data_IF_241239513267
#
_entry.id   IF_241239513267
#
_cell.length_a   1.000
_cell.length_b   1.000
_cell.length_c   1.000
_cell.angle_alpha   90.00
_cell.angle_beta   90.00
_cell.angle_gamma   90.00
#
_symmetry.space_group_name_H-M   'P 1'
#
loop_
_entity.id
_entity.type
_entity.pdbx_description
1 polymer ?
#
# COMPACT_ATOMS: atom_id res chain seq x y z
N UNK A 1 -11.08 21.67 -57.19
CA UNK A 1 -11.00 22.73 -58.56
C UNK A 1 -9.62 23.11 -58.09
N UNK A 2 -8.61 23.82 -59.02
CA UNK A 2 -7.62 24.67 -58.81
C UNK A 2 -7.89 25.93 -58.91
N UNK A 3 -7.12 27.22 -58.33
CA UNK A 3 -5.34 27.04 -58.08
C UNK A 3 -4.98 27.47 -56.93
N UNK A 4 -4.51 28.25 -56.28
CA UNK A 4 -2.62 28.76 -57.05
C UNK A 4 -1.71 28.56 -55.74
N UNK A 5 -0.52 28.08 -56.51
CA UNK A 5 0.70 29.36 -57.12
C UNK A 5 1.57 29.80 -55.65
N UNK A 6 2.23 30.47 -55.89
CA UNK A 6 3.53 31.19 -56.70
C UNK A 6 5.19 30.77 -56.47
N UNK A 7 5.41 30.59 -57.63
CA UNK A 7 7.43 29.99 -56.84
C UNK A 7 8.31 31.80 -56.90
N UNK A 8 9.50 31.52 -55.76
CA UNK A 8 10.85 31.63 -57.17
C UNK A 8 11.87 31.36 -56.31
N UNK A 9 12.94 31.43 -57.00
CA UNK A 9 14.39 30.82 -57.20
C UNK A 9 14.76 32.09 -55.87
N UNK A 10 16.57 32.13 -55.67
CA UNK A 10 17.46 31.02 -55.67
C UNK A 10 18.96 31.06 -55.89
N UNK A 11 19.42 30.44 -55.96
CA UNK A 11 21.21 30.88 -55.80
C UNK A 11 21.94 29.36 -55.53
N UNK A 12 23.03 28.89 -55.98
CA UNK A 12 23.78 27.79 -55.78
C UNK A 12 25.58 28.07 -55.63
N UNK A 13 26.29 27.62 -54.55
CA UNK A 13 27.71 27.30 -53.91
C UNK A 13 28.84 27.88 -54.07
N UNK A 14 29.91 27.52 -53.46
CA UNK A 14 29.95 26.43 -53.11
C UNK A 14 30.82 26.33 -51.84
N UNK A 15 31.31 25.58 -50.35
CA UNK A 15 32.09 24.47 -51.26
C UNK A 15 32.49 23.52 -50.17
N UNK A 16 32.34 22.07 -49.77
CA UNK A 16 32.87 21.31 -49.40
C UNK A 16 32.91 21.24 -47.57
N UNK A 17 32.58 20.19 -47.11
CA UNK A 17 33.62 18.93 -46.35
C UNK A 17 32.56 18.08 -45.98
N UNK A 18 33.01 16.92 -45.43
CA UNK A 18 32.23 15.35 -45.65
C UNK A 18 31.69 15.43 -44.18
N UNK A 19 30.94 13.68 -44.37
CA UNK A 19 29.99 13.40 -43.36
C UNK A 19 30.17 12.16 -42.63
N UNK A 20 29.43 12.15 -41.60
CA UNK A 20 28.49 10.96 -41.18
C UNK A 20 27.16 11.30 -41.41
N UNK A 21 26.03 10.28 -41.99
CA UNK A 21 26.11 8.91 -41.83
C UNK A 21 24.70 8.61 -41.56
N UNK A 22 23.83 8.25 -42.27
CA UNK A 22 22.52 7.93 -42.51
C UNK A 22 21.97 7.76 -40.94
N UNK A 23 20.57 8.84 -40.32
CA UNK A 23 19.59 7.91 -40.02
C UNK A 23 18.96 7.18 -40.52
N UNK A 24 18.97 6.24 -39.34
CA UNK A 24 18.05 4.93 -39.47
C UNK A 24 17.06 5.15 -38.52
N UNK A 25 16.08 5.32 -38.86
CA UNK A 25 14.71 5.76 -38.12
C UNK A 25 14.44 4.39 -37.61
N UNK A 26 14.80 4.71 -35.74
CA UNK A 26 15.05 3.47 -34.54
C UNK A 26 14.13 3.53 -33.98
N UNK A 27 13.08 2.36 -33.28
CA UNK A 27 11.69 2.39 -32.74
C UNK A 27 11.94 2.31 -31.21
N UNK A 28 11.18 3.20 -30.80
CA UNK A 28 10.80 3.28 -28.76
C UNK A 28 10.63 1.85 -28.79
N UNK A 29 11.56 1.89 -27.71
CA UNK A 29 12.30 0.39 -26.60
C UNK A 29 12.54 1.14 -25.46
N UNK A 30 11.38 1.35 -24.04
CA UNK A 30 11.79 1.93 -22.85
C UNK A 30 12.86 1.51 -22.36
N UNK A 31 14.04 2.14 -22.04
CA UNK A 31 14.90 1.95 -21.10
C UNK A 31 14.72 2.44 -19.55
N UNK A 32 14.63 1.66 -18.73
CA UNK A 32 14.42 2.83 -17.29
C UNK A 32 16.16 2.94 -17.37
N UNK A 33 16.05 4.07 -16.27
CA UNK A 33 17.47 4.84 -16.14
C UNK A 33 17.84 4.81 -14.80
N UNK A 34 18.21 3.91 -14.69
CA UNK A 34 18.81 3.38 -13.35
C UNK A 34 20.07 4.33 -12.66
N UNK A 35 19.08 5.43 -11.77
CA UNK A 35 20.01 6.55 -11.09
C UNK A 35 20.88 5.41 -9.63
N UNK A 36 21.93 6.73 -9.05
CA UNK A 36 22.61 5.99 -8.18
C UNK A 36 21.91 6.07 -7.09
N UNK A 37 21.30 5.38 -6.48
CA UNK A 37 20.69 5.64 -5.11
C UNK A 37 20.96 6.18 -3.89
N UNK A 38 22.18 5.98 -3.90
CA UNK A 38 23.04 5.93 -2.76
C UNK A 38 22.88 7.24 -1.76
N UNK A 39 22.59 8.45 -1.94
CA UNK A 39 22.45 9.60 -1.29
C UNK A 39 21.49 10.90 -1.74
N UNK A 40 20.69 10.13 -1.61
CA UNK A 40 19.38 11.09 -1.92
C UNK A 40 18.69 11.77 -1.12
N UNK A 41 18.57 11.78 -0.05
CA UNK A 41 18.23 12.78 1.21
C UNK A 41 18.25 14.25 1.29
N UNK A 42 19.41 14.63 0.78
CA UNK A 42 19.84 16.18 0.38
C UNK A 42 19.47 16.71 -0.58
N UNK A 43 19.01 15.71 -1.55
CA UNK A 43 18.76 16.74 -3.51
C UNK A 43 17.24 16.89 -3.32
N UNK A 44 16.32 16.63 -2.73
CA UNK A 44 14.95 16.79 -2.53
C UNK A 44 14.36 18.10 -1.81
N UNK A 45 15.42 18.83 -1.30
CA UNK A 45 15.19 19.66 -0.20
C UNK A 45 14.29 21.07 -0.63
N UNK A 46 14.35 21.45 -1.85
CA UNK A 46 13.93 22.59 -2.36
C UNK A 46 12.36 21.95 -3.16
N UNK A 47 11.96 20.68 -3.55
CA UNK A 47 11.50 20.19 -4.22
C UNK A 47 9.93 20.38 -3.45
N UNK A 48 8.93 20.50 -3.93
CA UNK A 48 7.33 20.69 -3.56
C UNK A 48 6.83 19.37 -2.90
N UNK A 49 6.64 19.09 -1.62
CA UNK A 49 6.37 18.08 -0.71
C UNK A 49 4.53 17.90 -0.41
N UNK A 50 3.85 17.04 -0.69
CA UNK A 50 3.12 16.43 -0.37
C UNK A 50 3.16 15.09 0.50
N UNK A 51 2.57 14.39 1.36
CA UNK A 51 2.16 13.59 2.03
C UNK A 51 0.51 13.39 2.84
N UNK A 52 0.20 11.65 3.27
CA UNK A 52 -0.98 11.26 3.43
C UNK A 52 -0.55 10.39 4.31
N UNK A 53 -1.11 9.79 5.17
CA UNK A 53 -0.73 8.61 6.33
C UNK A 53 -1.85 7.66 5.70
N UNK A 54 -1.97 6.40 6.59
CA UNK A 54 -2.75 5.33 6.38
C UNK A 54 -2.66 4.27 6.78
N UNK A 55 -3.36 3.50 6.45
CA UNK A 55 -3.05 1.87 7.66
C UNK A 55 -3.44 0.45 6.27
N UNK A 56 -2.47 -0.49 6.73
CA UNK A 56 -2.52 -1.93 6.06
C UNK A 56 -3.68 -2.04 7.70
N UNK A 57 -5.32 -2.95 7.28
CA UNK A 57 -5.80 -3.32 7.79
C UNK A 57 -5.87 -5.25 7.45
N UNK A 58 -5.55 -5.86 8.42
CA UNK A 58 -5.74 -7.63 8.26
C UNK A 58 -7.22 -8.02 8.45
N UNK A 59 -7.71 -8.55 7.63
CA UNK A 59 -8.93 -9.04 7.56
C UNK A 59 -9.47 -10.54 7.90
N UNK A 60 -10.59 -10.63 8.23
CA UNK A 60 -10.71 -11.82 8.85
C UNK A 60 -10.55 -13.28 8.15
N UNK A 61 -11.07 -13.43 7.00
CA UNK A 61 -10.40 -14.51 6.17
C UNK A 61 -8.41 -14.36 5.93
N UNK A 62 -7.38 -13.08 6.67
CA UNK A 62 -6.28 -12.92 6.45
C UNK A 62 -5.98 -12.17 4.97
N UNK A 63 -6.79 -11.93 4.14
CA UNK A 63 -6.47 -11.08 3.12
C UNK A 63 -6.08 -9.25 4.29
N UNK A 64 -5.68 -8.63 3.36
CA UNK A 64 -4.95 -7.11 3.63
C UNK A 64 -6.19 -5.81 2.37
N UNK A 65 -6.44 -4.83 3.66
CA UNK A 65 -7.22 -3.83 3.22
C UNK A 65 -6.41 -2.47 3.08
N UNK A 66 -6.41 -1.49 2.71
CA UNK A 66 -5.65 -0.08 2.95
C UNK A 66 -6.57 0.86 1.90
N UNK A 67 -6.97 1.82 2.43
CA UNK A 67 -6.92 3.02 1.52
C UNK A 67 -6.46 2.83 0.34
N UNK A 68 -6.68 3.62 -0.51
CA UNK A 68 -5.85 3.71 -2.22
C UNK A 68 -6.22 5.36 -1.64
N UNK A 69 -5.34 5.98 -3.51
CA UNK A 69 -4.78 7.39 -3.21
C UNK A 69 -4.77 7.43 -4.69
N UNK A 70 -5.14 8.88 -4.75
CA UNK A 70 -5.43 9.84 -6.23
C UNK A 70 -3.93 10.81 -5.99
N UNK A 71 -3.23 10.62 -7.10
CA UNK A 71 -1.70 11.83 -7.15
C UNK A 71 -2.11 12.48 -7.94
N UNK A 72 -2.19 13.47 -8.21
CA UNK A 72 -2.69 14.28 -10.01
C UNK A 72 -1.19 14.70 -9.52
N UNK A 73 -0.86 14.98 -11.28
CA UNK A 73 0.43 15.44 -11.08
C UNK A 73 0.52 16.89 -12.60
N UNK A 74 0.44 17.89 -12.04
CA UNK A 74 0.16 18.98 -12.86
C UNK A 74 1.03 19.43 -14.15
N UNK A 75 2.58 18.98 -14.54
CA UNK A 75 3.03 19.09 -15.43
C UNK A 75 4.14 17.66 -15.49
N UNK A 76 4.74 17.18 -16.23
CA UNK A 76 5.52 16.60 -16.52
C UNK A 76 7.03 17.12 -16.16
N UNK A 77 7.25 16.07 -14.71
CA UNK A 77 8.30 16.49 -13.86
C UNK A 77 8.78 15.16 -12.87
N UNK A 78 9.77 15.04 -12.73
CA UNK A 78 10.86 13.96 -11.59
C UNK A 78 9.88 14.12 -10.17
N UNK A 79 9.86 12.63 -10.05
CA UNK A 79 8.90 12.52 -8.66
C UNK A 79 9.72 11.86 -8.00
N UNK A 80 9.89 11.79 -6.32
CA UNK A 80 10.71 11.00 -5.69
C UNK A 80 9.36 10.66 -4.75
N UNK A 81 8.92 9.60 -4.64
CA UNK A 81 7.60 8.52 -3.97
C UNK A 81 8.29 7.86 -2.97
N UNK A 82 7.89 7.70 -1.72
CA UNK A 82 8.39 7.29 -0.13
C UNK A 82 7.36 6.68 0.03
N UNK A 83 7.01 5.24 0.54
CA UNK A 83 6.52 5.30 1.64
C UNK A 83 7.25 4.10 2.80
N UNK A 84 7.07 4.06 4.26
CA UNK A 84 7.33 3.92 5.53
C UNK A 84 6.77 3.38 6.46
N UNK A 85 6.19 2.20 7.45
CA UNK A 85 5.53 2.50 8.65
C UNK A 85 5.46 3.45 9.15
N UNK A 86 4.44 3.85 10.26
CA UNK A 86 4.67 5.32 10.91
C UNK A 86 4.32 4.63 12.00
N UNK A 87 5.14 5.04 13.09
CA UNK A 87 5.85 4.82 14.52
C UNK A 87 4.72 5.31 15.22
N UNK A 88 3.57 5.32 15.99
CA UNK A 88 2.97 6.01 16.85
C UNK A 88 3.50 5.93 18.38
N UNK A 89 4.64 5.19 18.58
CA UNK A 89 5.04 5.03 20.21
C UNK A 89 6.05 6.35 20.36
N UNK A 90 5.06 7.01 21.19
CA UNK A 90 5.93 8.44 21.75
C UNK A 90 7.19 7.96 23.11
N UNK A 91 7.40 6.36 22.75
CA UNK A 91 8.99 6.37 23.76
C UNK A 91 10.18 5.86 22.59
N UNK A 92 10.82 6.43 22.55
CA UNK A 92 11.70 5.87 21.12
C UNK A 92 12.47 5.09 21.56
N UNK A 93 12.68 4.60 22.63
CA UNK A 93 13.23 3.26 23.27
C UNK A 93 12.60 1.80 22.70
N UNK A 94 11.12 1.97 22.59
CA UNK A 94 10.68 1.13 21.67
C UNK A 94 9.26 1.40 20.73
N UNK A 95 10.26 1.10 19.51
CA UNK A 95 9.38 0.73 18.59
C UNK A 95 8.37 0.59 18.55
N UNK A 96 7.00 0.74 17.37
CA UNK A 96 5.72 0.08 17.29
C UNK A 96 6.37 -1.82 17.26
N UNK A 97 5.39 -2.47 16.83
CA UNK A 97 5.22 -4.13 16.74
C UNK A 97 5.30 -4.15 14.97
N UNK A 98 4.44 -2.96 14.54
CA UNK A 98 4.21 -2.84 13.39
C UNK A 98 5.54 -2.69 12.17
N UNK A 99 6.24 -2.06 12.98
CA UNK A 99 7.45 -1.30 12.29
C UNK A 99 8.68 -2.07 11.58
N UNK A 100 8.02 -3.69 11.77
CA UNK A 100 9.24 -4.44 10.81
C UNK A 100 8.18 -4.99 9.64
N UNK A 101 7.15 -4.29 9.70
CA UNK A 101 6.05 -4.83 7.98
C UNK A 101 6.71 -4.08 6.96
N UNK A 102 7.01 -4.98 5.94
CA UNK A 102 7.18 -3.88 4.88
C UNK A 102 6.24 -3.54 3.55
N UNK A 103 6.32 -2.40 3.41
CA UNK A 103 5.66 -1.66 3.06
C UNK A 103 5.77 -1.04 1.47
N UNK A 104 5.42 -1.19 0.18
CA UNK A 104 5.26 -0.36 -1.11
C UNK A 104 4.16 0.46 -1.42
N UNK A 105 4.47 1.12 -2.45
CA UNK A 105 3.37 1.38 -3.29
C UNK A 105 3.64 1.26 -4.39
N UNK A 106 2.45 0.98 -5.36
CA UNK A 106 2.47 0.72 -7.09
C UNK A 106 1.71 2.08 -7.49
N UNK A 107 1.78 2.50 -8.76
CA UNK A 107 1.46 3.99 -9.28
C UNK A 107 1.01 3.06 -10.41
N UNK A 108 -0.41 3.61 -10.95
CA UNK A 108 -0.88 3.18 -12.25
C UNK A 108 -1.56 4.51 -12.57
N UNK A 109 -1.57 4.52 -14.07
CA UNK A 109 -2.62 5.17 -14.60
C UNK A 109 -3.48 4.92 -15.48
N UNK A 110 -4.62 5.22 -15.63
CA UNK A 110 -5.57 4.80 -16.07
C UNK A 110 -6.82 5.57 -15.95
N UNK A 111 -8.25 5.61 -16.13
CA UNK A 111 -9.22 5.46 -15.76
C UNK A 111 -9.35 4.60 -14.60
N UNK A 112 -10.50 4.95 -13.66
CA UNK A 112 -10.87 4.12 -12.27
C UNK A 112 -11.69 2.42 -13.11
N UNK A 113 -11.46 2.51 -14.44
CA UNK A 113 -11.68 1.13 -14.76
C UNK A 113 -11.32 -0.13 -14.96
N UNK A 114 -11.33 -1.00 -15.21
CA UNK A 114 -10.34 -2.42 -14.71
C UNK A 114 -9.33 -2.74 -15.76
N UNK A 115 -9.98 -2.40 -17.09
CA UNK A 115 -9.09 -3.10 -18.80
C UNK A 115 -8.12 -1.91 -18.57
N UNK A 116 -7.76 -0.77 -19.10
CA UNK A 116 -6.70 0.35 -19.32
C UNK A 116 -5.85 0.41 -18.04
N UNK A 117 -5.98 0.03 -16.91
CA UNK A 117 -5.04 0.56 -15.84
C UNK A 117 -3.75 -0.15 -16.16
N UNK A 118 -2.89 0.36 -16.07
CA UNK A 118 -1.21 0.42 -16.79
C UNK A 118 -0.35 0.56 -15.35
N UNK A 119 0.47 -0.05 -15.15
CA UNK A 119 1.19 -0.27 -14.23
C UNK A 119 2.26 1.26 -14.75
N UNK A 120 2.61 1.77 -13.86
CA UNK A 120 3.93 2.58 -14.25
C UNK A 120 5.19 2.50 -13.60
N UNK A 121 5.03 2.70 -12.13
CA UNK A 121 6.04 2.43 -11.47
C UNK A 121 5.63 1.36 -10.32
N UNK A 122 6.54 0.95 -9.18
CA UNK A 122 6.69 0.97 -7.53
C UNK A 122 7.59 1.32 -6.67
N UNK A 123 7.15 1.41 -5.65
CA UNK A 123 8.59 1.84 -4.53
C UNK A 123 9.07 0.19 -4.31
N UNK A 124 10.43 0.04 -4.73
CA UNK A 124 11.08 -1.20 -4.90
C UNK A 124 13.04 -1.24 -4.53
N UNK A 125 13.19 0.25 -4.11
CA UNK A 125 14.42 0.32 -3.42
C UNK A 125 14.30 0.93 -2.24
N UNK A 126 15.20 0.98 -1.25
CA UNK A 126 15.61 1.17 -0.16
C UNK A 126 16.48 2.32 0.40
N UNK A 127 15.89 3.54 1.12
CA UNK A 127 16.39 4.17 1.87
C UNK A 127 16.37 4.09 3.50
N UNK A 128 16.97 3.50 4.04
CA UNK A 128 17.17 3.18 5.45
C UNK A 128 15.51 2.43 5.84
N UNK A 129 14.52 3.03 6.27
CA UNK A 129 13.31 2.66 6.93
C UNK A 129 12.08 2.77 5.77
N UNK A 130 12.94 4.03 4.51
CA UNK A 130 11.67 4.34 3.54
C UNK A 130 11.71 3.08 2.32
N UNK A 131 10.64 2.33 1.31
CA UNK A 131 10.53 2.57 0.65
C UNK A 131 10.40 3.21 -0.34
N UNK A 132 10.96 3.30 -1.77
CA UNK A 132 11.76 4.58 -1.97
C UNK A 132 11.22 4.10 -3.83
N UNK A 133 11.03 5.11 -4.89
CA UNK A 133 11.10 5.20 -6.11
C UNK A 133 11.88 6.43 -6.65
N UNK A 134 12.46 6.71 -7.53
CA UNK A 134 12.93 8.14 -8.38
C UNK A 134 12.07 7.47 -9.54
N UNK A 135 11.83 8.83 -10.62
CA UNK A 135 11.94 8.89 -11.91
C UNK A 135 10.72 10.23 -12.54
N UNK A 136 10.67 10.13 -14.04
CA UNK A 136 9.72 11.32 -14.48
C UNK A 136 8.22 10.34 -14.02
N UNK A 137 7.53 11.07 -14.36
CA UNK A 137 6.14 11.48 -13.92
C UNK A 137 5.69 12.10 -15.22
N UNK A 138 4.45 11.64 -15.99
CA UNK A 138 4.04 12.52 -16.99
C UNK A 138 2.74 13.78 -16.24
N UNK A 139 2.35 14.76 -17.16
CA UNK A 139 1.20 15.68 -16.53
C UNK A 139 -0.16 14.27 -16.40
N UNK A 140 -0.79 14.36 -15.64
CA UNK A 140 -1.83 13.71 -15.47
C UNK A 140 -2.07 12.99 -14.08
N UNK A 141 -3.18 12.09 -13.94
CA UNK A 141 -3.72 11.51 -12.41
C UNK A 141 -3.14 10.14 -12.27
N UNK A 142 -2.91 9.68 -11.19
CA UNK A 142 -2.55 7.86 -11.03
C UNK A 142 -3.20 7.60 -9.82
N UNK A 143 -2.91 6.70 -9.71
CA UNK A 143 -3.60 5.75 -8.48
C UNK A 143 -2.42 5.27 -7.73
N UNK A 144 -2.26 5.50 -6.59
CA UNK A 144 -1.33 4.83 -5.50
C UNK A 144 -1.91 4.18 -4.93
N UNK A 145 -1.50 2.66 -5.34
CA UNK A 145 -1.91 1.35 -4.43
C UNK A 145 -1.30 1.18 -3.36
N UNK A 146 -1.44 1.27 -1.94
CA UNK A 146 -0.15 0.52 -0.84
C UNK A 146 -0.72 -0.76 -0.67
N UNK A 147 0.91 -1.64 -0.41
CA UNK A 147 1.27 -2.74 -0.66
C UNK A 147 1.75 -2.97 0.63
N UNK A 148 1.61 -4.53 1.43
CA UNK A 148 2.18 -5.18 2.19
C UNK A 148 2.26 -6.74 1.72
N UNK A 149 3.40 -7.43 1.92
CA UNK A 149 3.41 -8.82 1.17
C UNK A 149 2.92 -10.08 2.50
N UNK A 150 2.39 -9.60 3.49
CA UNK A 150 1.63 -10.66 4.46
C UNK A 150 2.80 -11.04 5.32
N UNK A 151 3.97 -11.28 5.15
CA UNK A 151 4.82 -11.87 5.45
C UNK A 151 5.22 -11.99 7.14
N UNK A 152 4.67 -10.08 7.40
CA UNK A 152 4.72 -9.93 8.68
C UNK A 152 3.59 -9.28 9.41
N UNK A 153 2.98 -8.84 8.68
CA UNK A 153 1.37 -8.32 9.30
C UNK A 153 0.88 -9.80 8.35
N UNK A 154 0.15 -10.54 9.72
CA UNK A 154 -0.85 -11.44 9.72
C UNK A 154 -1.19 -12.60 11.07
N UNK A 155 -2.26 -13.03 10.97
CA UNK A 155 -3.10 -13.02 12.42
C UNK A 155 -2.06 -14.45 12.90
N UNK A 156 -2.03 -13.93 14.05
CA UNK A 156 -1.17 -14.87 15.21
C UNK A 156 -1.82 -16.06 15.81
N UNK A 157 -1.64 -17.12 15.75
CA UNK A 157 -2.31 -18.36 16.43
C UNK A 157 -2.69 -17.43 17.81
N UNK A 158 -4.16 -18.02 18.37
CA UNK A 158 -4.64 -17.52 19.09
C UNK A 158 -4.30 -17.94 20.51
N UNK A 159 -3.08 -17.75 21.22
CA UNK A 159 -2.63 -18.20 22.45
C UNK A 159 -3.42 -17.74 23.51
N UNK A 160 -3.72 -18.51 24.06
CA UNK A 160 -4.94 -18.61 25.37
C UNK A 160 -5.51 -17.06 26.04
N UNK A 161 -7.07 -17.10 25.55
CA UNK A 161 -7.67 -15.76 25.94
C UNK A 161 -7.11 -15.11 27.46
N UNK A 162 -6.59 -14.17 27.63
CA UNK A 162 -6.61 -13.41 28.40
C UNK A 162 -8.13 -12.59 28.66
N UNK A 163 -8.49 -12.19 29.95
CA UNK A 163 -9.76 -11.56 30.19
C UNK A 163 -9.52 -10.27 29.37
N UNK A 164 -10.54 -9.50 28.31
CA UNK A 164 -10.34 -8.26 28.20
C UNK A 164 -10.18 -7.13 29.04
N UNK A 165 -9.29 -5.95 29.15
CA UNK A 165 -9.30 -5.45 29.87
C UNK A 165 -10.31 -4.33 30.07
N UNK A 166 -10.29 -3.69 31.02
CA UNK A 166 -11.62 -2.63 31.37
C UNK A 166 -11.10 -1.17 30.37
N UNK A 167 -12.52 -1.10 29.26
CA UNK A 167 -12.20 0.00 28.94
C UNK A 167 -12.35 1.54 29.29
N UNK A 168 -14.05 1.27 30.24
CA UNK A 168 -14.73 2.18 31.00
C UNK A 168 -14.46 2.00 32.73
N UNK A 169 -14.19 2.88 33.88
CA UNK A 169 -14.45 2.67 34.88
C UNK A 169 -15.87 3.71 35.69
N UNK A 170 -15.95 3.35 36.16
CA UNK A 170 -16.82 4.14 37.27
C UNK A 170 -16.17 5.26 37.91
N UNK A 171 -16.17 6.70 38.08
CA UNK A 171 -15.99 7.56 38.99
C UNK A 171 -16.31 7.58 40.50
N UNK A 172 -15.69 8.40 41.45
CA UNK A 172 -16.46 8.14 42.93
C UNK A 172 -17.78 9.29 42.69
N UNK A 173 -18.13 9.66 41.82
CA UNK A 173 -19.26 10.39 41.62
C UNK A 173 -20.40 9.65 40.55
N UNK A 174 -19.90 8.63 40.70
CA UNK A 174 -21.10 6.98 39.67
C UNK A 174 -21.11 7.65 38.44
N UNK A 175 -20.38 8.74 37.65
CA UNK A 175 -20.10 8.85 36.23
C UNK A 175 -19.01 7.78 35.56
N UNK A 176 -19.19 7.65 34.53
CA UNK A 176 -18.25 6.87 33.46
C UNK A 176 -17.28 7.91 32.82
N UNK A 177 -16.19 6.75 32.63
CA UNK A 177 -14.72 7.54 31.96
C UNK A 177 -13.96 6.67 31.32
N UNK A 178 -13.13 7.02 30.39
CA UNK A 178 -12.72 6.00 29.60
C UNK A 178 -11.15 6.25 30.75
N UNK A 179 -10.76 4.72 30.26
CA UNK A 179 -9.60 4.53 31.67
C UNK A 179 -8.36 4.56 30.10
N UNK A 180 -7.52 4.77 31.09
CA UNK A 180 -6.00 5.69 30.28
C UNK A 180 -5.92 5.04 29.23
N UNK A 181 -5.62 3.49 29.34
CA UNK A 181 -4.70 2.96 28.36
C UNK A 181 -6.00 2.76 27.32
N UNK A 182 -7.17 2.99 27.06
CA UNK A 182 -8.16 3.50 26.04
C UNK A 182 -8.46 4.81 25.63
N UNK A 183 -7.98 5.84 26.46
CA UNK A 183 -7.66 6.82 26.03
C UNK A 183 -5.93 6.48 25.25
N UNK A 184 -5.32 6.17 25.30
CA UNK A 184 -3.85 5.65 24.62
C UNK A 184 -4.51 5.21 23.21
N UNK A 185 -5.51 4.08 22.93
CA UNK A 185 -5.65 3.39 21.63
C UNK A 185 -6.20 4.19 21.00
N UNK A 186 -7.59 5.64 21.51
CA UNK A 186 -8.75 6.37 20.83
C UNK A 186 -7.21 7.46 20.07
N UNK A 187 -6.40 7.54 20.87
CA UNK A 187 -5.09 8.65 20.66
C UNK A 187 -4.29 8.44 19.51
N UNK A 188 -3.93 6.30 19.15
CA UNK A 188 -3.29 6.19 18.43
C UNK A 188 -4.56 6.17 16.87
N UNK A 189 -5.53 5.08 17.42
CA UNK A 189 -6.76 5.86 17.40
C UNK A 189 -7.24 7.03 15.41
N UNK A 190 -6.94 7.99 16.57
CA UNK A 190 -6.98 9.29 16.10
C UNK A 190 -5.76 9.52 14.74
N UNK A 191 -4.39 8.97 15.58
CA UNK A 191 -3.19 9.84 14.50
C UNK A 191 -3.20 8.09 13.48
N UNK A 192 -4.35 7.82 13.05
CA UNK A 192 -4.30 6.80 12.03
C UNK A 192 -5.26 7.03 10.76
N UNK A 193 -6.48 7.99 11.95
CA UNK A 193 -7.41 8.23 11.00
C UNK A 193 -7.35 10.30 10.15
N UNK A 194 -6.67 10.52 10.98
CA UNK A 194 -5.80 12.00 10.52
C UNK A 194 -5.10 11.87 9.31
N UNK A 195 -5.64 11.38 8.42
CA UNK A 195 -4.65 11.14 6.98
C UNK A 195 -4.19 12.40 6.45
N UNK A 196 -4.65 13.49 6.54
CA UNK A 196 -3.61 14.69 6.04
C UNK A 196 -2.63 15.28 7.02
N UNK A 197 -2.85 14.83 8.18
CA UNK A 197 -1.48 15.48 9.25
C UNK A 197 -2.09 16.60 10.24
N UNK A 198 -3.16 17.03 9.71
CA UNK A 198 -3.25 18.55 10.40
C UNK A 198 -3.86 18.43 11.83
N UNK A 199 -4.09 17.64 12.48
CA UNK A 199 -4.83 17.04 14.11
C UNK A 199 -5.81 17.17 14.49
N UNK A 200 -6.78 17.47 13.07
CA UNK A 200 -8.48 17.29 12.99
C UNK A 200 -8.72 16.39 12.09
N UNK A 201 -9.65 15.83 12.21
CA UNK A 201 -10.80 15.02 11.16
C UNK A 201 -11.74 16.06 10.44
N UNK A 202 -11.85 15.61 9.38
CA UNK A 202 -12.81 16.07 8.49
C UNK A 202 -14.06 15.04 8.17
N UNK A 203 -15.06 15.14 7.75
CA UNK A 203 -16.09 14.23 7.56
C UNK A 203 -15.60 13.13 6.38
N UNK A 204 -14.73 13.16 5.55
CA UNK A 204 -14.07 12.90 4.73
C UNK A 204 -13.27 11.38 5.49
N UNK A 205 -12.64 12.04 6.60
CA UNK A 205 -11.59 11.52 7.16
C UNK A 205 -12.76 10.52 8.23
N UNK A 206 -13.54 10.85 8.94
CA UNK A 206 -14.83 10.45 9.58
C UNK A 206 -15.70 9.33 9.13
N UNK A 207 -15.74 9.34 7.86
CA UNK A 207 -15.96 8.50 7.04
C UNK A 207 -15.04 7.44 6.39
N UNK A 208 -14.15 7.42 6.56
CA UNK A 208 -13.30 6.19 6.50
C UNK A 208 -12.77 5.60 7.48
N UNK A 209 -13.24 5.89 8.46
CA UNK A 209 -13.46 5.74 10.17
C UNK A 209 -14.59 4.48 9.95
N UNK A 210 -15.63 5.30 10.02
CA UNK A 210 -17.21 4.71 10.21
C UNK A 210 -17.64 3.16 9.24
N UNK A 211 -16.82 3.66 7.86
CA UNK A 211 -17.05 2.86 7.03
C UNK A 211 -16.30 1.76 7.47
N UNK A 212 -15.18 1.36 8.27
CA UNK A 212 -14.36 0.81 8.56
C UNK A 212 -14.65 -0.30 9.92
N UNK A 213 -15.38 0.02 10.43
CA UNK A 213 -15.51 0.24 12.10
C UNK A 213 -17.50 -0.50 12.40
N UNK A 214 -18.36 0.38 11.40
CA UNK A 214 -20.00 0.40 11.43
C UNK A 214 -19.92 -0.28 9.94
N UNK A 215 -19.40 0.22 8.84
CA UNK A 215 -19.70 -0.14 7.57
C UNK A 215 -20.38 0.84 6.81
N UNK A 216 -20.83 1.94 8.06
CA UNK A 216 -21.82 2.61 7.35
C UNK A 216 -20.94 4.10 7.15
N UNK A 217 -21.75 5.31 6.71
CA UNK A 217 -21.39 6.61 6.56
C UNK A 217 -21.99 7.94 7.30
N UNK A 218 -21.34 8.65 8.02
CA UNK A 218 -21.59 10.05 8.13
C UNK A 218 -22.72 10.75 7.32
N UNK A 219 -23.46 11.12 7.64
CA UNK A 219 -24.24 12.38 7.00
C UNK A 219 -23.59 13.90 7.24
N UNK A 220 -23.98 14.77 6.22
CA UNK A 220 -23.69 16.31 7.05
C UNK A 220 -25.31 16.95 7.52
N UNK A 221 -25.97 16.17 7.69
CA UNK A 221 -26.65 16.32 9.13
C UNK A 221 -25.97 15.75 10.19
N UNK A 222 -25.88 14.52 10.58
CA UNK A 222 -25.15 13.90 11.75
C UNK A 222 -24.04 14.33 12.01
N UNK A 223 -23.01 15.11 10.66
CA UNK A 223 -22.21 15.46 10.99
C UNK A 223 -22.13 17.27 11.46
N UNK A 224 -23.65 17.69 11.34
CA UNK A 224 -23.96 19.39 11.59
C UNK A 224 -23.78 18.52 13.16
N UNK A 225 -24.95 18.06 13.98
CA UNK A 225 -25.10 17.26 15.20
C UNK A 225 -23.64 17.03 15.97
N UNK A 226 -22.71 16.50 15.18
CA UNK A 226 -21.26 16.27 16.02
C UNK A 226 -20.61 17.27 16.10
N UNK A 227 -20.50 18.17 15.09
CA UNK A 227 -19.95 19.85 14.84
C UNK A 227 -20.43 20.94 16.47
N UNK A 228 -21.77 20.96 16.82
CA UNK A 228 -22.62 21.01 17.81
C UNK A 228 -22.63 20.28 19.18
N UNK A 229 -21.99 19.61 19.32
CA UNK A 229 -22.02 19.09 20.67
C UNK A 229 -20.54 18.71 21.01
N UNK A 230 -19.35 18.27 20.41
CA UNK A 230 -18.25 17.93 20.66
C UNK A 230 -17.09 19.25 20.57
N UNK A 231 -16.03 19.19 20.62
CA UNK A 231 -14.78 20.09 20.48
C UNK A 231 -14.35 20.21 19.11
N UNK A 232 -14.53 20.97 18.28
CA UNK A 232 -14.52 21.20 16.71
C UNK A 232 -13.76 22.54 17.01
N UNK A 233 -12.54 22.55 15.90
CA UNK A 233 -11.79 23.55 15.22
C UNK A 233 -12.17 23.54 13.63
N UNK A 234 -12.16 24.64 13.11
CA UNK A 234 -12.25 24.76 11.61
C UNK A 234 -13.51 23.84 10.87
N UNK A 235 -14.86 23.67 12.02
CA UNK A 235 -15.79 22.74 11.34
C UNK A 235 -14.84 21.14 11.19
N UNK A 236 -13.78 20.84 11.79
CA UNK A 236 -13.27 19.97 11.62
C UNK A 236 -13.40 19.17 12.93
N UNK A 237 -13.23 17.97 13.39
CA UNK A 237 -13.70 17.21 15.02
C UNK A 237 -12.14 16.96 15.88
N UNK A 238 -12.07 17.59 16.81
CA UNK A 238 -10.69 17.47 17.34
C UNK A 238 -10.53 16.13 18.26
N UNK A 239 -8.88 15.93 18.92
CA UNK A 239 -8.48 15.09 19.06
C UNK A 239 -9.60 14.67 20.99
N UNK A 240 -9.73 16.27 21.49
CA UNK A 240 -10.83 15.88 22.37
C UNK A 240 -11.96 15.81 21.97
N UNK A 241 -12.94 16.41 20.97
CA UNK A 241 -14.23 16.01 20.56
C UNK A 241 -14.15 14.44 19.86
N UNK A 242 -13.57 13.88 19.49
CA UNK A 242 -13.26 12.32 19.60
C UNK A 242 -13.27 11.41 20.85
N UNK A 243 -12.53 11.92 21.46
CA UNK A 243 -12.57 11.27 22.91
C UNK A 243 -14.22 11.63 23.83
N UNK A 244 -14.90 12.68 23.89
CA UNK A 244 -16.21 12.82 23.99
C UNK A 244 -17.04 12.01 23.63
N UNK A 245 -16.92 11.91 22.01
CA UNK A 245 -17.89 11.11 21.20
C UNK A 245 -17.67 9.37 21.86
N UNK A 246 -16.86 8.89 21.82
CA UNK A 246 -16.27 7.59 22.16
C UNK A 246 -16.44 7.60 23.74
N UNK A 247 -16.70 8.64 24.71
CA UNK A 247 -17.21 8.83 25.75
C UNK A 247 -18.94 8.71 26.09
N UNK A 248 -19.53 9.46 25.10
CA UNK A 248 -21.14 9.76 25.05
C UNK A 248 -21.42 7.66 24.51
N UNK A 249 -20.80 7.44 23.71
CA UNK A 249 -20.89 6.03 22.91
C UNK A 249 -20.95 4.79 24.42
N UNK A 250 -19.99 5.02 24.97
CA UNK A 250 -19.99 4.06 26.19
C UNK A 250 -20.78 4.35 27.67
N UNK A 251 -21.19 5.78 27.37
CA UNK A 251 -22.00 6.13 28.23
C UNK A 251 -23.75 6.03 28.36
N UNK A 252 -24.10 5.82 27.14
CA UNK A 252 -25.72 5.39 26.25
C UNK A 252 -25.99 3.99 26.98
N UNK A 253 -25.08 3.22 26.61
CA UNK A 253 -25.62 2.07 27.32
C UNK A 253 -24.66 1.27 28.75
N UNK A 254 -24.60 2.50 29.59
CA UNK A 254 -24.83 2.46 30.59
C UNK A 254 -22.85 2.06 31.04
N UNK A 255 -22.72 1.65 30.41
CA UNK A 255 -21.00 1.26 30.51
C UNK A 255 -20.75 -0.14 30.07
N UNK A 256 -21.40 -0.37 29.14
CA UNK A 256 -21.41 -2.00 28.20
C UNK A 256 -20.35 -1.66 26.89
N UNK A 257 -18.89 -2.55 26.96
CA UNK A 257 -17.79 -2.01 26.43
C UNK A 257 -18.13 -2.82 24.99
N UNK A 258 -19.47 -3.63 24.57
CA UNK A 258 -19.54 -4.65 23.50
C UNK A 258 -19.16 -3.78 22.26
N UNK A 259 -19.13 -2.95 22.10
CA UNK A 259 -19.68 -2.03 20.27
C UNK A 259 -17.98 -1.31 20.15
N UNK A 260 -17.60 -0.37 21.76
CA UNK A 260 -16.28 0.05 21.86
C UNK A 260 -15.12 -0.71 21.08
N UNK A 261 -15.63 -2.66 21.40
CA UNK A 261 -14.97 -3.76 21.28
C UNK A 261 -14.75 -4.02 20.14
N UNK A 262 -16.18 -3.97 19.21
CA UNK A 262 -16.38 -3.92 17.63
C UNK A 262 -15.53 -3.01 16.88
N UNK A 263 -15.25 -1.62 17.68
CA UNK A 263 -14.69 -0.89 17.04
C UNK A 263 -13.13 -0.78 17.10
N UNK A 264 -12.79 -1.13 18.67
CA UNK A 264 -11.27 -1.31 18.44
C UNK A 264 -11.00 -2.74 17.81
N UNK A 265 -11.65 -3.63 17.44
CA UNK A 265 -10.79 -4.83 16.86
C UNK A 265 -10.73 -4.59 15.30
N UNK A 266 -12.11 -3.83 14.53
CA UNK A 266 -12.07 -3.64 13.35
C UNK A 266 -10.93 -2.57 12.97
N UNK A 267 -10.40 -1.42 13.76
CA UNK A 267 -8.86 -0.95 14.04
C UNK A 267 -8.14 -1.19 14.44
N UNK A 268 -7.71 -2.87 14.70
CA UNK A 268 -6.88 -3.87 14.40
C UNK A 268 -6.15 -4.11 16.08
N UNK A 269 -6.86 -3.47 16.86
CA UNK A 269 -6.32 -3.99 18.48
C UNK A 269 -6.96 -5.02 18.35
N UNK A 270 -6.08 -5.78 19.81
CA UNK A 270 -6.52 -7.10 20.51
C UNK A 270 -7.22 -6.90 21.85
N UNK A 271 -7.40 -7.51 22.47
CA UNK A 271 -8.34 -7.41 23.75
C UNK A 271 -7.56 -7.28 24.86
N UNK A 272 -6.23 -6.53 24.63
CA UNK A 272 -5.11 -5.91 25.52
C UNK A 272 -5.03 -4.58 25.16
N UNK A 273 -5.64 -3.98 24.13
CA UNK A 273 -5.31 -2.97 23.89
C UNK A 273 -3.57 -2.71 23.00
N UNK A 274 -3.52 -3.62 21.95
CA UNK A 274 -2.44 -4.15 21.50
C UNK A 274 -2.67 -4.01 19.90
N UNK A 275 -2.42 -3.04 19.44
CA UNK A 275 -2.35 -2.95 17.50
C UNK A 275 -1.58 -4.06 17.24
N UNK A 276 -1.95 -4.96 16.91
CA UNK A 276 -1.48 -6.58 16.41
C UNK A 276 -1.99 -6.51 14.74
N UNK A 277 -3.32 -6.42 14.36
CA UNK A 277 -3.93 -6.60 13.61
C UNK A 277 -4.07 -5.11 12.59
N UNK A 278 -3.65 -4.50 12.79
CA UNK A 278 -2.89 -3.36 11.94
C UNK A 278 -1.51 -2.86 11.63
N UNK A 279 -1.16 -2.06 10.55
CA UNK A 279 -0.06 -1.09 10.50
C UNK A 279 0.04 -0.25 9.63
N UNK A 280 -0.67 1.28 10.76
CA UNK A 280 0.03 2.41 9.86
C UNK A 280 0.83 2.93 9.37
N UNK A 281 1.21 3.59 8.09
CA UNK A 281 1.92 3.98 7.54
C UNK A 281 2.00 5.66 7.05
N UNK A 282 3.00 6.26 6.89
CA UNK A 282 3.11 7.41 5.88
C UNK A 282 3.80 7.54 4.67
N UNK A 283 2.86 8.21 3.07
CA UNK A 283 3.30 8.35 1.79
C UNK A 283 3.81 9.97 2.22
N UNK A 284 5.15 9.78 1.57
CA UNK A 284 5.71 10.74 1.10
C UNK A 284 5.80 10.99 -0.29
N UNK A 285 5.62 12.21 -0.87
CA UNK A 285 5.83 12.52 -2.43
C UNK A 285 6.61 13.89 -2.64
N UNK A 286 7.63 13.70 -3.33
CA UNK A 286 8.31 15.07 -3.50
C UNK A 286 8.37 15.35 -5.27
N UNK A 287 7.87 16.69 -5.87
CA UNK A 287 7.76 16.88 -7.05
C UNK A 287 8.52 17.96 -7.22
N UNK A 288 9.87 17.79 -8.53
CA UNK A 288 10.96 18.83 -8.64
C UNK A 288 10.01 19.86 -9.61
N UNK A 289 9.25 19.87 -9.90
CA UNK A 289 8.44 20.91 -10.41
C UNK A 289 6.46 20.80 -10.18
N UNK A 290 5.97 21.67 -9.66
CA UNK A 290 4.89 21.87 -9.60
C UNK A 290 3.96 21.24 -8.24
N UNK A 291 3.71 21.33 -7.86
CA UNK A 291 2.61 21.50 -6.59
C UNK A 291 1.57 19.87 -6.35
N UNK A 292 2.20 18.53 -6.79
CA UNK A 292 1.18 17.53 -6.93
C UNK A 292 0.37 17.65 -5.74
N UNK A 293 -1.15 17.65 -6.14
CA UNK A 293 -1.94 16.89 -4.95
C UNK A 293 -2.10 15.36 -4.82
N UNK A 294 -2.52 14.86 -3.58
CA UNK A 294 -2.49 13.88 -3.00
C UNK A 294 -4.07 13.64 -2.14
N UNK A 295 -4.77 12.78 -2.41
CA UNK A 295 -6.09 12.60 -1.96
C UNK A 295 -6.62 11.11 -1.37
N UNK A 296 -6.91 10.46 -0.50
CA UNK A 296 -7.63 9.36 -0.33
C UNK A 296 -8.89 9.12 -1.33
N UNK A 297 -8.94 7.93 -1.83
CA UNK A 297 -9.96 7.13 -2.56
C UNK A 297 -10.21 5.68 -2.04
N UNK A 298 -11.40 5.56 -2.08
CA UNK A 298 -12.18 3.96 -2.06
C UNK A 298 -12.39 3.72 -3.37
N UNK A 299 -11.22 3.03 -3.66
CA UNK A 299 -11.87 2.58 -5.40
C UNK A 299 -12.61 0.55 -5.37
N UNK A 300 -13.89 0.35 -5.52
CA UNK A 300 -14.24 -0.66 -5.32
C UNK A 300 -13.23 -1.91 -6.45
N UNK A 301 -13.05 -1.49 -7.17
CA UNK A 301 -11.64 -2.24 -8.13
C UNK A 301 -10.40 -2.12 -7.59
N UNK A 302 -9.67 -1.46 -6.22
CA UNK A 302 -9.02 -1.53 -5.60
C UNK A 302 -7.67 -3.07 -5.96
N UNK A 303 -8.29 -3.00 -4.93
CA UNK A 303 -7.68 -5.08 -5.08
C UNK A 303 -7.30 -5.82 -6.11
N UNK A 304 -8.36 -5.53 -7.16
CA UNK A 304 -8.23 -6.43 -8.55
C UNK A 304 -7.10 -5.63 -9.40
N UNK A 305 -6.95 -4.03 -9.29
CA UNK A 305 -5.94 -3.13 -9.96
C UNK A 305 -4.78 -3.33 -8.96
N UNK A 306 -4.38 -3.67 -7.61
CA UNK A 306 -3.43 -4.22 -7.24
C UNK A 306 -2.81 -5.63 -7.61
N UNK A 307 -3.31 -6.53 -7.41
CA UNK A 307 -3.06 -7.81 -8.00
C UNK A 307 -2.62 -7.64 -9.72
N UNK A 308 -3.18 -7.24 -10.16
CA UNK A 308 -2.46 -7.26 -12.03
C UNK A 308 -1.83 -6.07 -11.71
N UNK A 309 -1.01 -5.32 -11.66
CA UNK A 309 -0.11 -4.35 -11.06
C UNK A 309 1.07 -4.75 -10.50
N UNK A 310 0.66 -6.26 -9.43
CA UNK A 310 1.93 -6.96 -9.04
C UNK A 310 2.27 -8.18 -9.88
N UNK A 311 1.30 -8.86 -10.14
CA UNK A 311 1.61 -10.01 -11.49
C UNK A 311 1.93 -9.12 -12.45
N UNK A 312 1.91 -7.78 -13.00
CA UNK A 312 2.64 -7.41 -14.21
C UNK A 312 4.02 -7.12 -13.98
N UNK A 313 4.42 -6.06 -12.57
CA UNK A 313 5.85 -6.17 -12.20
C UNK A 313 6.64 -7.19 -11.98
N UNK A 314 6.17 -8.75 -11.18
CA UNK A 314 6.60 -9.87 -11.11
C UNK A 314 7.01 -10.42 -12.68
N UNK A 315 6.00 -10.18 -13.52
CA UNK A 315 5.94 -10.89 -15.08
C UNK A 315 7.10 -10.35 -16.14
N UNK A 316 7.33 -8.93 -15.57
CA UNK A 316 7.92 -8.44 -16.68
C UNK A 316 9.26 -8.21 -16.00
N UNK A 317 10.07 -8.19 -15.08
CA UNK A 317 11.22 -8.53 -14.58
C UNK A 317 11.83 -9.79 -13.55
N UNK A 318 11.57 -11.15 -14.20
CA UNK A 318 11.78 -12.23 -13.62
C UNK A 318 12.15 -13.12 -14.48
N UNK A 319 13.07 -14.08 -13.52
CA UNK A 319 13.27 -15.39 -14.15
C UNK A 319 12.30 -16.51 -14.32
N UNK A 320 12.19 -16.67 -16.08
CA UNK A 320 10.94 -18.03 -16.01
C UNK A 320 11.43 -19.56 -16.52
N UNK A 321 10.48 -20.17 -15.00
CA UNK A 321 10.90 -21.58 -15.48
C UNK A 321 9.11 -22.46 -15.73
N UNK A 322 10.04 -23.36 -16.60
CA UNK A 322 8.56 -24.30 -17.02
C UNK A 322 8.75 -25.65 -16.07
N UNK A 323 7.23 -26.01 -15.27
CA UNK A 323 7.33 -27.13 -14.64
C UNK A 323 7.67 -28.64 -15.06
N UNK A 324 8.30 -29.15 -14.37
CA UNK A 324 8.85 -30.88 -15.08
C UNK A 324 7.72 -31.61 -15.53
N UNK A 325 7.44 -31.67 -16.68
CA UNK A 325 6.07 -32.39 -17.28
C UNK A 325 5.35 -31.60 -17.70
N UNK A 326 4.50 -30.50 -16.84
CA UNK A 326 4.00 -29.25 -17.84
C UNK A 326 4.55 -28.29 -18.48
N UNK A 327 5.12 -28.42 -19.82
CA UNK A 327 5.32 -26.91 -20.25
C UNK A 327 4.55 -25.78 -20.24
N UNK A 328 3.00 -25.89 -20.48
CA UNK A 328 2.50 -24.69 -20.28
C UNK A 328 2.07 -24.12 -18.98
N UNK A 329 2.75 -24.55 -17.72
CA UNK A 329 2.82 -23.95 -16.70
C UNK A 329 3.89 -23.22 -16.32
N UNK A 330 3.88 -22.11 -16.18
CA UNK A 330 5.09 -21.13 -15.70
C UNK A 330 5.13 -20.79 -14.57
N UNK A 331 6.52 -20.75 -13.94
CA UNK A 331 6.96 -19.80 -12.98
C UNK A 331 7.53 -18.74 -12.90
N UNK A 332 6.95 -17.45 -12.63
CA UNK A 332 7.73 -16.18 -12.89
C UNK A 332 8.27 -15.83 -11.47
N UNK A 333 9.67 -16.18 -11.20
CA UNK A 333 10.08 -15.74 -10.02
C UNK A 333 11.23 -14.01 -9.85
N UNK A 334 10.16 -13.25 -9.41
CA UNK A 334 10.83 -11.73 -9.24
C UNK A 334 11.90 -11.77 -8.28
N UNK A 335 13.23 -11.05 -7.90
CA UNK A 335 14.13 -11.06 -6.66
C UNK A 335 14.55 -9.45 -7.14
N UNK A 336 13.69 -8.97 -5.94
CA UNK A 336 13.92 -7.32 -5.69
C UNK A 336 14.54 -7.62 -4.40
N UNK A 337 14.77 -6.51 -4.16
CA UNK A 337 16.52 -6.09 -3.17
C UNK A 337 16.11 -6.66 -2.13
N UNK A 338 14.75 -6.76 -1.04
CA UNK A 338 14.13 -7.14 0.07
C UNK A 338 12.84 -8.22 -0.09
N UNK A 339 12.62 -8.55 -0.99
CA UNK A 339 11.64 -9.27 -1.91
C UNK A 339 12.02 -10.18 -2.94
N UNK A 340 11.52 -11.18 -2.56
CA UNK A 340 10.92 -12.54 -3.68
C UNK A 340 9.53 -12.61 -4.08
N UNK A 341 9.03 -12.59 -5.08
CA UNK A 341 8.14 -13.27 -5.40
C UNK A 341 7.46 -13.81 -6.65
N UNK A 342 7.12 -14.66 -5.99
CA UNK A 342 6.31 -15.95 -7.19
C UNK A 342 4.84 -15.88 -7.99
N UNK A 343 4.85 -15.62 -9.55
CA UNK A 343 3.03 -15.97 -9.81
C UNK A 343 4.05 -16.95 -10.52
N UNK A 344 3.02 -17.92 -10.73
CA UNK A 344 2.13 -19.20 -11.72
C UNK A 344 1.44 -18.55 -12.71
N UNK A 345 1.81 -19.13 -13.85
CA UNK A 345 0.96 -18.79 -15.22
C UNK A 345 0.45 -19.75 -15.79
N UNK A 346 -0.98 -20.72 -15.56
CA UNK A 346 -1.28 -21.80 -16.28
C UNK A 346 -2.06 -21.28 -17.84
N UNK A 347 -1.09 -22.02 -18.85
CA UNK A 347 -1.70 -21.73 -20.09
C UNK A 347 -2.62 -22.78 -20.68
N UNK A 348 -2.76 -24.35 -19.62
CA UNK A 348 -3.46 -25.20 -20.17
C UNK A 348 -4.97 -24.43 -19.95
N UNK A 349 -5.87 -25.31 -20.48
CA UNK A 349 -7.42 -25.74 -20.77
C UNK A 349 -7.77 -26.12 -19.16
N UNK A 350 -6.99 -26.38 -18.31
CA UNK A 350 -7.47 -27.15 -17.07
C UNK A 350 -7.01 -26.69 -16.32
N UNK A 351 -7.70 -26.63 -14.93
CA UNK A 351 -7.02 -26.29 -13.64
C UNK A 351 -5.59 -26.81 -13.50
N UNK A 352 -4.80 -26.87 -12.69
CA UNK A 352 -3.51 -27.29 -12.56
C UNK A 352 -3.17 -26.71 -10.53
N UNK A 353 -2.90 -27.63 -9.92
CA UNK A 353 -2.59 -27.83 -8.78
C UNK A 353 -0.87 -27.99 -8.91
N UNK A 354 -0.28 -27.10 -8.20
CA UNK A 354 1.12 -26.67 -8.06
C UNK A 354 1.83 -26.89 -6.27
N UNK A 355 2.14 -28.10 -5.73
CA UNK A 355 3.12 -27.84 -4.98
C UNK A 355 3.86 -27.33 -4.84
N UNK A 356 4.20 -26.63 -3.78
CA UNK A 356 5.61 -25.90 -3.75
C UNK A 356 6.08 -25.78 -2.16
N UNK A 357 7.37 -26.19 -2.11
CA UNK A 357 8.29 -26.63 -0.81
C UNK A 357 9.03 -25.81 -1.01
N UNK A 358 9.61 -25.23 0.22
CA UNK A 358 10.67 -24.11 0.82
C UNK A 358 11.09 -24.38 2.10
N UNK A 359 11.17 -26.10 2.09
CA UNK A 359 11.75 -26.43 3.50
C UNK A 359 13.27 -26.30 3.75
N UNK A 360 13.37 -26.18 2.37
CA UNK A 360 15.14 -25.85 1.96
C UNK A 360 15.72 -24.55 2.06
N UNK A 361 14.24 -23.41 2.57
CA UNK A 361 15.17 -22.00 2.56
C UNK A 361 15.46 -22.19 4.04
N UNK A 362 16.52 -20.89 3.94
CA UNK A 362 17.07 -20.33 5.52
C UNK A 362 16.80 -18.66 5.49
N UNK A 363 16.14 -18.76 6.76
CA UNK A 363 15.83 -17.30 7.21
C UNK A 363 14.93 -16.67 6.14
N UNK A 364 13.46 -17.43 5.79
CA UNK A 364 12.89 -16.97 5.47
C UNK A 364 10.89 -16.83 5.43
N UNK A 365 10.62 -16.01 5.56
CA UNK A 365 8.87 -15.56 5.77
C UNK A 365 8.07 -15.96 4.38
N UNK A 366 7.64 -16.77 4.14
CA UNK A 366 6.67 -16.98 3.19
C UNK A 366 4.86 -15.93 3.57
N UNK A 367 4.39 -15.38 2.72
CA UNK A 367 3.13 -14.93 2.88
C UNK A 367 1.99 -15.75 3.02
N UNK A 368 2.54 -17.61 2.95
CA UNK A 368 1.67 -18.18 3.05
C UNK A 368 1.32 -18.80 4.49
N UNK A 369 2.32 -18.02 5.29
CA UNK A 369 3.06 -19.07 6.96
C UNK A 369 2.98 -20.15 7.14
N UNK A 370 3.49 -20.66 5.75
CA UNK A 370 3.78 -22.17 6.06
C UNK A 370 5.23 -22.50 5.18
N UNK A 371 5.60 -23.39 5.69
CA UNK A 371 6.64 -24.33 4.31
C UNK A 371 6.17 -24.29 3.28
N UNK A 372 5.34 -25.47 3.56
CA UNK A 372 5.26 -26.37 2.39
C UNK A 372 3.63 -26.13 2.12
N UNK A 373 2.96 -26.10 0.82
CA UNK A 373 1.51 -25.81 0.48
C UNK A 373 1.33 -26.05 -1.14
N UNK A 374 -0.05 -26.25 -1.52
CA UNK A 374 -0.06 -26.23 -3.01
C UNK A 374 -1.34 -25.47 -2.84
N UNK A 375 -1.01 -24.79 -4.59
CA UNK A 375 -1.43 -23.39 -5.18
C UNK A 375 -2.64 -24.34 -6.11
N UNK A 376 -4.07 -23.88 -6.64
CA UNK A 376 -4.60 -24.32 -7.62
C UNK A 376 -4.46 -22.77 -8.48
N UNK A 377 -4.18 -23.11 -9.76
CA UNK A 377 -4.07 -22.64 -10.80
C UNK A 377 -5.00 -22.48 -11.91
N UNK A 378 -5.89 -21.72 -11.82
CA UNK A 378 -7.39 -21.99 -13.39
C UNK A 378 -6.98 -21.91 -14.46
N UNK A 379 -7.59 -22.71 -15.09
CA UNK A 379 -7.10 -22.38 -16.53
C UNK A 379 -6.99 -21.16 -17.20
N UNK A 380 -5.96 -20.96 -18.44
CA UNK A 380 -5.74 -19.73 -18.98
C UNK A 380 -5.59 -18.37 -18.18
N UNK A 381 -5.32 -18.57 -16.66
CA UNK A 381 -5.25 -17.46 -15.45
C UNK A 381 -3.62 -17.42 -15.29
N UNK A 382 -3.23 -16.14 -14.70
CA UNK A 382 -1.99 -16.25 -13.91
C UNK A 382 -2.59 -16.06 -11.63
N UNK A 383 -1.65 -16.52 -11.05
CA UNK A 383 -1.60 -16.30 -9.77
C UNK A 383 -0.67 -16.11 -9.23
N UNK A 384 -0.80 -15.07 -8.31
CA UNK A 384 0.31 -15.18 -7.62
C UNK A 384 0.73 -16.30 -6.30
N UNK A 385 1.80 -16.59 -6.08
CA UNK A 385 1.88 -18.23 -5.58
C UNK A 385 2.21 -17.76 -3.90
N UNK A 386 3.45 -16.87 -3.86
CA UNK A 386 4.08 -16.67 -2.42
C UNK A 386 4.58 -14.62 -2.87
N UNK A 387 5.15 -14.73 -1.77
CA UNK A 387 5.68 -13.72 -1.17
C UNK A 387 6.76 -14.09 -0.53
N UNK A 388 8.33 -13.83 -0.14
CA UNK A 388 9.30 -14.13 0.59
C UNK A 388 9.91 -12.84 1.10
N UNK A 389 10.06 -13.00 2.48
CA UNK A 389 11.07 -11.97 3.03
C UNK A 389 11.87 -12.52 3.69
N UNK A 390 13.43 -11.93 4.35
CA UNK A 390 13.77 -12.06 5.18
C UNK A 390 13.45 -12.47 6.84
N UNK A 391 13.53 -13.28 7.62
CA UNK A 391 12.66 -12.96 8.93
C UNK A 391 13.57 -12.22 9.68
N UNK A 392 15.00 -12.27 9.67
CA UNK A 392 15.75 -11.41 10.52
C UNK A 392 16.80 -10.66 9.35
N UNK A 393 16.84 -9.34 8.83
CA UNK A 393 17.51 -8.78 7.97
C UNK A 393 18.97 -8.77 8.10
N UNK A 394 19.27 -8.79 9.28
CA UNK A 394 20.81 -8.92 9.88
C UNK A 394 21.67 -9.41 9.84
N UNK A 395 20.76 -11.18 8.85
CA UNK A 395 21.26 -12.40 8.90
C UNK A 395 21.40 -12.55 7.59
N UNK A 396 22.03 -13.53 6.69
CA UNK A 396 22.53 -13.96 5.32
C UNK A 396 20.60 -14.83 5.64
N UNK A 397 20.04 -14.89 4.36
CA UNK A 397 19.05 -16.01 3.83
C UNK A 397 19.01 -16.31 2.41
N UNK A 398 18.44 -17.13 2.34
CA UNK A 398 18.41 -18.28 1.16
C UNK A 398 16.70 -18.67 1.06
N UNK A 399 16.61 -17.83 -0.29
CA UNK A 399 15.55 -18.90 -1.25
C UNK A 399 16.13 -19.95 -2.04
N UNK A 400 15.60 -21.16 -1.55
CA UNK A 400 15.33 -22.31 -2.26
C UNK A 400 13.96 -23.18 -1.90
N UNK A 401 13.30 -23.14 -3.29
CA UNK A 401 12.48 -23.35 -3.72
C UNK A 401 11.83 -24.30 -4.22
N UNK A 402 11.40 -25.76 -4.19
CA UNK A 402 10.89 -26.80 -5.65
C UNK A 402 9.30 -26.87 -5.40
N UNK A 403 8.62 -26.02 -7.09
CA UNK A 403 7.85 -26.56 -7.40
C UNK A 403 7.56 -27.87 -8.49
N UNK A 404 6.56 -28.41 -7.71
CA UNK A 404 5.91 -29.68 -8.65
C UNK A 404 4.64 -29.71 -8.91
N UNK A 405 3.87 -30.14 -9.77
CA UNK A 405 2.53 -30.41 -9.97
C UNK A 405 2.43 -31.44 -9.70
N UNK A 406 1.12 -31.18 -8.43
CA UNK A 406 0.35 -32.33 -8.10
C UNK A 406 -0.55 -33.64 -8.92
N UNK A 407 -0.33 -34.42 -9.28
CA UNK A 407 -1.25 -35.04 -10.23
C UNK A 407 -2.40 -35.06 -9.69
N UNK A 408 -4.23 -34.79 -10.90
CA UNK A 408 -4.88 -34.76 -10.19
C UNK A 408 -5.32 -36.39 -10.32
N UNK A 409 -5.95 -36.85 -9.31
CA UNK A 409 -6.75 -38.40 -9.02
C UNK A 409 -7.88 -38.48 -9.60
#
# INVERSE_FOLDING_TARGET
MHPFNIYFSGYRFPLVLKPPALMHCSRIVGHSVIFDNKKMFPLCQDWHHTCMKGSFFLEEDGGITSLQYRLTVPQTATVYLTIRPLNLSQRLEKPSSWMSVDTAVFVVSGKDTKEDSTLVCFTESRDKEKCCWKGELSAGTYCLLPFTTSCRLRKRTRKSVSKPVTLVNRTDTGELDLTRDFRGALSDIFEVIDLDGNGLLSLEEYNFFELRTSGENCDEEAWAVCKENFDTRKNQLSRQGFMELNLMEASERGGDPTDLWVTLEAMGYNRNLEMVEACPFLIDVYCEEGQCTLQPVSLESGHRILNTALQRSITARSEVKTLRGQENVLVYTYRGEHRISTVIANKTNQKVTVHVNNEQSKNCSSSRGMSVFAVEVPARTKMVCQHVLPINEHQEWTYNCVESIIPCQ
#
